data_IF_225666624320
#
_entry.id   IF_225666624320
#
_cell.length_a   1.000
_cell.length_b   1.000
_cell.length_c   1.000
_cell.angle_alpha   90.00
_cell.angle_beta   90.00
_cell.angle_gamma   90.00
#
_symmetry.space_group_name_H-M   'P 1'
#
loop_
_entity.id
_entity.type
_entity.pdbx_description
1 polymer ?
#
# COMPACT_ATOMS: atom_id res chain seq x y z
N UNK A 1 -16.99 11.33 2.17
CA UNK A 1 -16.81 9.74 1.77
C UNK A 1 -15.71 8.91 2.52
N UNK A 2 -15.62 8.10 2.88
CA UNK A 2 -14.42 6.55 3.28
C UNK A 2 -13.59 6.80 1.93
N UNK A 3 -12.55 7.50 1.93
CA UNK A 3 -11.76 7.03 0.45
C UNK A 3 -11.27 5.40 1.14
N UNK A 4 -11.58 4.56 0.07
CA UNK A 4 -11.58 2.89 -0.04
C UNK A 4 -9.83 2.96 0.07
N UNK A 5 -9.37 2.26 0.34
CA UNK A 5 -8.00 1.37 1.16
C UNK A 5 -7.24 1.40 0.03
N UNK A 6 -6.12 1.65 0.25
CA UNK A 6 -5.32 1.25 -1.30
C UNK A 6 -3.89 0.65 -1.11
N UNK A 7 -3.20 -0.15 -1.37
CA UNK A 7 -2.33 -0.59 -1.30
C UNK A 7 -1.37 -0.19 -2.67
N UNK A 8 -0.03 -0.24 -2.82
CA UNK A 8 1.02 0.41 -3.68
C UNK A 8 1.99 -0.76 -3.68
N UNK A 9 2.47 -1.50 -4.55
CA UNK A 9 2.97 -2.34 -4.64
C UNK A 9 4.63 -1.54 -5.71
N UNK A 10 5.73 -1.69 -4.55
CA UNK A 10 7.17 -0.85 -5.58
C UNK A 10 7.61 -2.21 -6.05
N UNK A 11 7.31 -1.89 -7.14
CA UNK A 11 7.96 -3.32 -8.33
C UNK A 11 9.29 -2.88 -8.41
N UNK A 12 10.02 -4.06 -8.80
CA UNK A 12 11.54 -4.00 -9.12
C UNK A 12 12.78 -3.31 -8.30
N UNK A 13 12.19 -3.56 -6.95
CA UNK A 13 13.10 -3.55 -6.37
C UNK A 13 14.64 -3.97 -6.07
N UNK A 14 14.56 -5.27 -6.71
CA UNK A 14 16.04 -6.04 -7.06
C UNK A 14 16.82 -4.74 -8.30
N UNK A 15 16.25 -3.84 -8.79
CA UNK A 15 17.19 -2.85 -9.52
C UNK A 15 18.05 -2.23 -8.73
N UNK A 16 19.19 -1.57 -9.19
CA UNK A 16 20.31 -0.72 -8.28
C UNK A 16 19.83 0.67 -8.42
N UNK A 17 18.85 1.00 -9.20
CA UNK A 17 18.27 2.59 -9.22
C UNK A 17 17.24 2.16 -8.84
N UNK A 18 16.63 1.45 -7.62
CA UNK A 18 15.26 1.20 -7.41
C UNK A 18 15.23 2.53 -6.22
N UNK A 19 14.15 3.13 -6.42
CA UNK A 19 13.58 4.22 -5.02
C UNK A 19 12.88 3.42 -4.04
N UNK A 20 13.17 4.18 -3.26
CA UNK A 20 13.10 3.46 -1.71
C UNK A 20 11.85 4.24 -1.18
N UNK A 21 10.92 2.98 -0.20
CA UNK A 21 9.60 2.96 0.20
C UNK A 21 9.27 5.01 0.03
N UNK A 22 9.94 5.65 0.74
CA UNK A 22 9.85 7.01 1.24
C UNK A 22 10.81 7.66 0.12
N UNK A 23 11.25 7.73 -0.97
CA UNK A 23 11.27 8.42 -2.11
C UNK A 23 10.03 8.52 -3.01
N UNK A 24 9.55 7.13 -3.01
CA UNK A 24 8.26 6.85 -3.75
C UNK A 24 6.89 7.35 -2.88
N UNK A 25 6.95 7.32 -2.01
CA UNK A 25 5.83 8.09 -1.10
C UNK A 25 5.81 10.05 -1.11
N UNK A 26 7.35 10.34 -1.50
CA UNK A 26 7.12 11.97 -1.38
C UNK A 26 7.47 12.23 -2.53
N UNK A 27 7.78 11.10 -3.60
CA UNK A 27 7.50 11.76 -5.27
C UNK A 27 5.84 11.95 -5.70
N UNK A 28 5.10 10.59 -5.27
CA UNK A 28 3.66 10.81 -4.96
C UNK A 28 2.66 11.71 -4.21
N UNK A 29 3.14 12.44 -3.41
CA UNK A 29 2.71 13.15 -2.14
C UNK A 29 2.13 12.43 -1.71
N UNK A 30 2.03 11.00 -1.16
CA UNK A 30 0.97 10.43 -0.63
C UNK A 30 1.08 10.55 0.71
N UNK A 31 1.52 11.34 1.58
CA UNK A 31 1.35 12.26 2.83
C UNK A 31 0.06 13.00 2.83
N UNK A 32 -0.40 13.17 0.98
CA UNK A 32 -1.31 14.33 1.16
C UNK A 32 -2.84 13.58 1.47
N UNK A 33 -2.68 12.50 1.09
CA UNK A 33 -4.01 11.30 1.08
C UNK A 33 -4.67 11.45 2.28
N UNK A 34 -5.28 12.04 3.07
CA UNK A 34 -5.61 12.02 4.48
C UNK A 34 -7.52 10.77 4.33
N UNK A 35 -7.91 11.19 3.24
CA UNK A 35 -9.04 10.32 3.31
C UNK A 35 -8.97 8.91 3.35
N UNK A 36 -8.42 8.53 3.35
CA UNK A 36 -7.96 6.74 3.09
C UNK A 36 -6.83 6.54 3.63
N UNK A 37 -6.71 5.19 3.95
CA UNK A 37 -5.30 4.51 4.67
C UNK A 37 -4.78 3.83 3.10
N UNK A 38 -3.36 4.08 3.39
CA UNK A 38 -2.63 3.63 2.10
C UNK A 38 -0.99 2.99 2.50
N UNK A 39 -0.97 1.87 1.92
CA UNK A 39 0.43 0.97 1.96
C UNK A 39 1.18 0.92 1.24
N UNK A 40 2.48 0.74 0.99
CA UNK A 40 3.60 1.03 -0.08
C UNK A 40 4.16 -0.50 0.51
N UNK A 41 4.03 -1.19 -0.53
CA UNK A 41 5.13 -3.00 -0.30
C UNK A 41 5.97 -2.76 -0.98
N UNK A 42 7.79 -2.49 -0.97
CA UNK A 42 8.46 -3.29 -1.69
C UNK A 42 8.31 -4.45 -2.23
N UNK A 43 8.73 -4.92 -3.89
CA UNK A 43 8.28 -6.35 -3.73
C UNK A 43 9.48 -6.36 -5.67
N UNK A 44 9.22 -7.32 -5.52
CA UNK A 44 10.61 -7.95 -7.01
C UNK A 44 9.05 -9.06 -7.35
N UNK A 45 8.90 -8.68 -8.37
CA UNK A 45 7.52 -9.49 -9.10
C UNK A 45 8.43 -11.03 -10.16
N UNK A 46 9.70 -10.80 -10.02
CA UNK A 46 10.44 -11.65 -10.66
C UNK A 46 10.69 -13.10 -9.89
N UNK A 47 10.90 -12.86 -8.46
CA UNK A 47 11.70 -13.65 -7.15
C UNK A 47 10.12 -13.97 -6.78
N UNK A 48 9.25 -12.73 -6.70
CA UNK A 48 8.07 -13.02 -6.09
C UNK A 48 7.97 -12.53 -4.54
N UNK A 49 9.06 -11.78 -3.97
CA UNK A 49 9.60 -11.44 -2.74
C UNK A 49 8.38 -10.31 -3.23
N UNK A 50 7.65 -9.90 -1.44
CA UNK A 50 6.78 -8.91 -0.96
C UNK A 50 5.76 -9.36 -1.79
N UNK A 51 5.44 -9.75 -2.89
CA UNK A 51 4.15 -9.95 -3.51
C UNK A 51 2.79 -10.72 -2.62
N UNK A 52 3.15 -11.48 -1.67
CA UNK A 52 2.55 -12.29 -0.47
C UNK A 52 1.82 -11.67 0.25
N UNK A 53 3.10 -10.57 0.87
CA UNK A 53 3.11 -9.88 2.42
C UNK A 53 2.00 -8.89 1.61
N UNK A 54 2.16 -8.21 0.70
CA UNK A 54 1.45 -6.94 0.19
C UNK A 54 0.12 -7.34 -0.39
N UNK A 55 -0.03 -8.27 -0.73
CA UNK A 55 -1.64 -9.19 -0.87
C UNK A 55 -2.58 -9.17 0.53
N UNK A 56 -1.37 -10.04 1.97
CA UNK A 56 -1.99 -10.20 3.47
C UNK A 56 -2.83 -8.63 3.85
N UNK A 57 -1.44 -7.51 3.56
CA UNK A 57 -1.77 -6.56 3.97
C UNK A 57 -3.29 -5.95 3.22
N UNK A 58 -3.20 -5.78 1.93
CA UNK A 58 -4.11 -5.68 1.35
C UNK A 58 -5.40 -5.81 2.09
N UNK A 59 -5.63 -7.33 2.23
CA UNK A 59 -6.93 -8.23 2.93
C UNK A 59 -6.82 -7.63 4.74
N UNK A 60 -5.74 -6.67 5.21
CA UNK A 60 -5.86 -6.72 6.16
C UNK A 60 -6.80 -5.11 6.57
N UNK A 61 -6.08 -4.45 5.44
CA UNK A 61 -6.27 -2.80 4.84
C UNK A 61 -8.17 -3.09 4.84
N UNK A 62 -8.39 -3.87 3.84
CA UNK A 62 -10.09 -4.27 3.74
C UNK A 62 -10.91 -4.70 4.80
N UNK A 63 -10.15 -5.61 5.48
CA UNK A 63 -10.90 -5.85 6.41
C UNK A 63 -11.27 -4.58 7.26
N UNK A 64 -10.41 -4.35 7.75
CA UNK A 64 -10.12 -2.92 8.96
C UNK A 64 -11.30 -1.40 8.13
N UNK A 65 -11.33 -1.37 7.18
CA UNK A 65 -12.28 -0.75 6.62
C UNK A 65 -13.42 -1.03 6.61
N UNK A 66 -14.20 -2.41 6.55
CA UNK A 66 -15.52 -2.44 7.00
C UNK A 66 -15.81 -2.48 8.03
N UNK A 67 -14.79 -3.22 9.02
CA UNK A 67 -15.53 -2.90 10.41
C UNK A 67 -15.50 -1.41 10.42
N UNK A 68 -14.69 -0.60 10.25
CA UNK A 68 -14.98 0.92 10.49
C UNK A 68 -16.21 1.73 9.61
N UNK A 69 -16.67 0.59 8.65
CA UNK A 69 -18.10 1.02 8.11
C UNK A 69 -19.19 0.60 8.66
N UNK A 70 -19.20 -0.44 9.41
CA UNK A 70 -20.49 -1.04 10.25
C UNK A 70 -20.54 -0.28 11.80
N UNK A 71 -19.17 -0.03 12.24
CA UNK A 71 -19.11 0.65 13.68
C UNK A 71 -19.87 2.22 13.56
N UNK A 72 -19.80 2.97 12.03
CA UNK A 72 -20.46 4.53 11.54
C UNK A 72 -21.60 3.96 11.71
N UNK A 73 -22.75 3.32 11.38
CA UNK A 73 -24.22 2.62 11.12
C UNK A 73 -24.84 3.08 12.70
#
# INVERSE_FOLDING_TARGET
MAGKPVMILANKKDQPDALSIADIAAFFQLDSFEDRHLHIQATCALSGEGVIDGMLEMARLVKNFEISRVDKR
#
